data_IF_232996188408
#
_entry.id   IF_232996188408
#
_cell.length_a   1.000
_cell.length_b   1.000
_cell.length_c   1.000
_cell.angle_alpha   90.00
_cell.angle_beta   90.00
_cell.angle_gamma   90.00
#
_symmetry.space_group_name_H-M   'P 1'
#
loop_
_entity.id
_entity.type
_entity.pdbx_description
1 polymer ?
#
# COMPACT_ATOMS: atom_id res chain seq x y z
N UNK A 1 26.77 25.82 -10.12
CA UNK A 1 26.01 24.77 -9.55
C UNK A 1 26.22 23.69 -10.03
N UNK A 2 26.30 22.42 -9.48
CA UNK A 2 26.48 21.31 -10.54
C UNK A 2 25.05 20.86 -10.91
N UNK A 3 24.74 20.51 -11.75
CA UNK A 3 23.25 20.24 -13.25
C UNK A 3 23.04 18.60 -12.94
N UNK A 4 22.40 18.11 -12.41
CA UNK A 4 22.58 17.11 -12.76
C UNK A 4 21.47 16.37 -13.79
N UNK A 5 21.07 15.04 -14.51
CA UNK A 5 20.10 14.38 -15.28
C UNK A 5 19.42 14.16 -13.98
N UNK A 6 17.95 14.65 -13.97
CA UNK A 6 17.02 13.97 -12.84
C UNK A 6 16.19 13.17 -12.88
N UNK A 7 16.75 12.18 -14.14
CA UNK A 7 15.99 10.94 -14.32
C UNK A 7 16.87 9.76 -14.01
N UNK A 8 18.06 9.96 -14.33
CA UNK A 8 19.51 9.34 -14.05
C UNK A 8 19.43 9.11 -12.90
N UNK A 9 19.65 10.18 -11.96
CA UNK A 9 20.02 10.44 -10.47
C UNK A 9 18.40 9.92 -9.77
N UNK A 10 17.58 9.68 -10.12
CA UNK A 10 16.43 9.14 -9.16
C UNK A 10 16.50 7.12 -9.51
N UNK A 11 17.19 6.93 -10.75
CA UNK A 11 17.35 5.84 -10.87
C UNK A 11 18.51 5.17 -10.04
N UNK A 12 19.34 5.52 -10.20
CA UNK A 12 20.92 5.73 -8.89
C UNK A 12 20.63 6.07 -7.13
N UNK A 13 19.43 6.92 -7.20
CA UNK A 13 19.18 6.50 -5.70
C UNK A 13 17.99 5.76 -5.10
N UNK A 14 17.27 5.30 -6.35
CA UNK A 14 16.41 4.14 -5.93
C UNK A 14 17.74 2.45 -5.80
N UNK A 15 18.06 2.59 -6.34
CA UNK A 15 19.51 1.08 -6.68
C UNK A 15 19.76 1.76 -5.17
N UNK A 16 20.49 2.78 -4.64
CA UNK A 16 21.22 2.85 -3.30
C UNK A 16 20.27 2.24 -2.11
N UNK A 17 19.07 2.11 -2.55
CA UNK A 17 18.09 2.21 -0.93
C UNK A 17 17.28 0.95 -1.08
N UNK A 18 17.78 -0.08 -1.93
CA UNK A 18 17.67 -1.61 -1.83
C UNK A 18 18.32 -2.42 -0.15
N UNK A 19 17.70 -2.83 -0.07
CA UNK A 19 17.08 -3.49 1.58
C UNK A 19 17.99 -5.12 1.21
N UNK A 20 19.25 -5.01 2.10
CA UNK A 20 20.50 -6.64 2.50
C UNK A 20 18.93 -7.02 2.17
N UNK A 21 19.48 -8.47 1.55
CA UNK A 21 18.97 -9.74 1.77
C UNK A 21 18.32 -10.61 2.91
N UNK A 22 19.57 -10.51 3.67
CA UNK A 22 19.76 -10.58 5.16
C UNK A 22 18.45 -10.25 6.20
N UNK A 23 18.22 -8.83 5.68
CA UNK A 23 17.77 -8.11 6.41
C UNK A 23 16.23 -8.62 5.49
N UNK A 24 16.10 -8.70 5.16
CA UNK A 24 14.55 -8.93 4.24
C UNK A 24 14.61 -9.98 4.67
N UNK A 25 14.79 -11.01 4.34
CA UNK A 25 14.46 -12.83 4.69
C UNK A 25 14.10 -12.88 5.81
N UNK A 26 14.81 -11.92 7.08
CA UNK A 26 14.26 -11.91 8.37
C UNK A 26 13.24 -11.52 8.73
N UNK A 27 12.64 -9.96 7.98
CA UNK A 27 11.48 -9.73 8.00
C UNK A 27 10.41 -10.31 6.95
N UNK A 28 10.36 -10.84 6.29
CA UNK A 28 9.78 -11.71 5.77
C UNK A 28 9.60 -12.90 6.37
N UNK A 29 9.83 -14.00 7.29
CA UNK A 29 9.97 -14.66 8.54
C UNK A 29 9.44 -14.11 9.18
N UNK A 30 9.72 -13.35 9.98
CA UNK A 30 8.82 -12.29 10.62
C UNK A 30 7.33 -12.27 10.82
N UNK A 31 7.18 -11.66 9.48
CA UNK A 31 6.06 -11.04 8.80
C UNK A 31 5.11 -12.61 8.77
N UNK A 32 5.59 -13.18 8.33
CA UNK A 32 4.68 -14.79 7.88
C UNK A 32 4.57 -15.43 9.49
N UNK A 33 5.40 -15.29 10.66
CA UNK A 33 5.16 -15.94 11.82
C UNK A 33 3.84 -14.69 12.57
N UNK A 34 4.19 -13.62 12.25
CA UNK A 34 2.96 -12.76 12.87
C UNK A 34 1.80 -13.12 12.48
N UNK A 35 1.68 -13.57 11.31
CA UNK A 35 0.98 -13.52 10.40
C UNK A 35 -0.21 -15.06 10.81
N UNK A 36 0.72 -15.59 11.24
CA UNK A 36 0.00 -16.99 11.34
C UNK A 36 -0.46 -17.26 12.55
N UNK A 37 0.50 -16.11 13.63
CA UNK A 37 0.01 -16.25 14.70
C UNK A 37 -1.63 -15.44 15.11
N UNK A 38 -2.12 -14.58 14.29
CA UNK A 38 -3.12 -14.14 13.93
C UNK A 38 -4.27 -15.05 13.59
N UNK A 39 -3.82 -15.84 12.29
CA UNK A 39 -4.95 -16.40 11.87
C UNK A 39 -4.71 -17.76 13.07
N UNK A 40 -4.35 -18.49 13.71
CA UNK A 40 -4.46 -18.92 14.85
C UNK A 40 -5.31 -18.63 15.64
N UNK A 41 -5.35 -17.32 16.22
CA UNK A 41 -6.18 -16.75 17.09
C UNK A 41 -7.49 -16.89 16.52
N UNK A 42 -7.55 -16.57 15.35
CA UNK A 42 -9.15 -15.64 14.39
C UNK A 42 -9.64 -18.06 14.46
N UNK A 43 -8.96 -18.36 14.21
CA UNK A 43 -9.23 -20.08 14.33
C UNK A 43 -9.95 -20.42 15.42
N UNK A 44 -9.24 -20.08 16.64
CA UNK A 44 -9.32 -20.70 17.85
C UNK A 44 -10.97 -19.60 18.20
N UNK A 45 -10.75 -18.32 18.02
CA UNK A 45 -11.86 -17.68 18.17
C UNK A 45 -13.49 -18.01 17.48
N UNK A 46 -13.11 -19.05 16.74
CA UNK A 46 -14.31 -19.66 15.58
C UNK A 46 -14.62 -18.13 14.68
N UNK A 47 -13.45 -17.33 14.83
CA UNK A 47 -14.43 -16.30 13.87
C UNK A 47 -14.66 -16.41 12.58
N UNK A 48 -15.34 -15.30 11.89
CA UNK A 48 -15.97 -15.97 10.75
C UNK A 48 -14.69 -15.75 9.63
N UNK A 49 -13.98 -14.54 9.59
CA UNK A 49 -12.84 -14.72 9.12
C UNK A 49 -11.68 -15.52 9.17
N UNK A 50 -11.80 -16.86 10.02
CA UNK A 50 -10.60 -18.06 9.87
C UNK A 50 -11.12 -18.66 9.01
N UNK A 51 -9.12 -18.55 8.60
CA UNK A 51 -8.80 -19.12 7.27
C UNK A 51 -8.91 -18.48 5.66
N UNK A 52 -9.38 -16.98 6.39
CA UNK A 52 -9.64 -15.98 5.12
C UNK A 52 -8.21 -14.95 4.71
N UNK A 53 -7.86 -15.28 5.98
CA UNK A 53 -6.41 -13.89 5.99
C UNK A 53 -5.59 -14.74 5.51
N UNK A 54 -5.05 -15.75 4.50
CA UNK A 54 -3.80 -16.37 4.06
C UNK A 54 -3.01 -15.51 3.73
N UNK A 55 -3.27 -14.21 2.82
CA UNK A 55 -2.47 -13.36 2.16
C UNK A 55 -1.96 -12.13 3.15
N UNK A 56 -2.21 -12.42 4.30
CA UNK A 56 -2.22 -11.29 5.57
C UNK A 56 -0.48 -10.49 5.15
N UNK A 57 0.50 -11.34 5.46
CA UNK A 57 1.87 -10.94 4.91
C UNK A 57 2.52 -10.66 4.34
N UNK A 58 1.28 -10.44 2.94
CA UNK A 58 1.56 -9.58 1.57
C UNK A 58 1.62 -8.06 1.94
N UNK A 59 1.16 -8.03 2.58
CA UNK A 59 0.71 -6.67 3.60
C UNK A 59 1.02 -5.85 3.85
N UNK A 60 2.35 -6.55 5.00
CA UNK A 60 3.22 -6.72 5.55
C UNK A 60 4.48 -4.95 5.11
N UNK A 61 5.06 -4.23 6.23
CA UNK A 61 5.81 -3.46 5.78
C UNK A 61 6.87 -3.09 7.37
N UNK A 62 8.04 -3.81 7.55
CA UNK A 62 8.91 -3.18 8.15
C UNK A 62 9.79 -1.98 8.00
N UNK A 63 9.37 -1.44 9.18
CA UNK A 63 9.20 0.23 9.35
C UNK A 63 10.62 0.68 10.49
N UNK A 64 11.65 1.15 10.16
CA UNK A 64 13.01 1.34 11.35
C UNK A 64 13.01 2.82 10.85
N UNK A 65 12.34 3.98 11.71
CA UNK A 65 12.73 5.36 11.09
C UNK A 65 12.28 5.60 9.87
N UNK A 66 13.67 5.86 9.16
CA UNK A 66 13.45 5.98 7.78
C UNK A 66 13.60 5.49 7.02
N UNK A 67 13.93 4.07 7.42
CA UNK A 67 13.92 2.48 6.39
C UNK A 67 12.71 2.25 6.47
N UNK A 68 12.48 1.86 5.20
CA UNK A 68 11.00 1.26 4.63
C UNK A 68 11.44 -0.15 4.02
N UNK A 69 10.81 -1.59 4.41
CA UNK A 69 11.02 -2.72 4.00
C UNK A 69 9.57 -3.22 3.79
N UNK A 70 9.40 -3.96 2.73
CA UNK A 70 7.90 -4.77 1.76
C UNK A 70 8.20 -5.97 1.08
N UNK A 71 7.37 -6.93 0.90
CA UNK A 71 7.80 -8.31 0.59
C UNK A 71 7.79 -7.83 -1.09
N UNK A 72 8.49 -8.53 -2.25
CA UNK A 72 8.39 -7.99 -3.69
C UNK A 72 7.21 -7.95 -4.17
N UNK A 73 6.27 -9.24 -3.98
CA UNK A 73 4.96 -9.04 -4.08
C UNK A 73 4.26 -8.19 -2.98
N UNK A 74 4.70 -7.00 -2.50
CA UNK A 74 3.90 -6.48 -1.65
C UNK A 74 2.20 -6.29 -2.25
N UNK A 75 1.28 -5.90 -0.91
CA UNK A 75 -0.30 -5.61 -1.21
C UNK A 75 -0.62 -4.36 -0.09
N UNK A 76 -1.74 -3.79 -0.48
CA UNK A 76 -2.70 -3.03 -0.04
C UNK A 76 -3.95 -3.72 0.25
N UNK A 77 -4.41 -4.60 -1.09
CA UNK A 77 -5.99 -4.92 -0.25
C UNK A 77 -5.52 -6.62 -0.42
N UNK A 78 -5.94 -6.74 0.62
CA UNK A 78 -6.25 -8.04 1.49
C UNK A 78 -7.28 -8.80 0.77
N UNK A 79 -7.03 -9.96 -0.13
CA UNK A 79 -8.23 -10.49 -1.03
C UNK A 79 -8.74 -11.51 -0.15
N UNK A 80 -9.85 -11.46 0.11
CA UNK A 80 -10.99 -12.56 0.40
C UNK A 80 -11.47 -12.90 -0.36
N UNK A 81 -11.77 -14.67 -0.06
CA UNK A 81 -13.04 -15.40 -0.90
C UNK A 81 -14.07 -15.26 0.13
N UNK A 82 -15.57 -15.02 -1.25
CA UNK A 82 -16.45 -15.45 -0.45
C UNK A 82 -16.79 -16.50 0.07
N UNK A 83 -17.64 -17.04 0.97
CA UNK A 83 -18.07 -18.49 1.03
C UNK A 83 -19.10 -19.40 0.50
N UNK A 84 -19.76 -18.05 -0.20
CA UNK A 84 -20.78 -18.57 -1.18
C UNK A 84 -20.65 -18.28 -2.86
N UNK A 85 -21.25 -18.55 -3.81
CA UNK A 85 -21.25 -17.88 -4.72
C UNK A 85 -22.71 -16.29 -4.76
N UNK A 86 -22.04 -15.62 -5.48
CA UNK A 86 -22.90 -14.44 -6.09
C UNK A 86 -23.15 -14.43 -7.09
N UNK A 87 -24.42 -13.72 -7.34
CA UNK A 87 -24.61 -12.64 -9.01
C UNK A 87 -24.10 -11.35 -8.72
N UNK A 88 -23.09 -11.03 -9.67
CA UNK A 88 -22.52 -9.39 -10.09
C UNK A 88 -23.91 -9.02 -10.61
N UNK A 89 -23.76 -7.65 -10.52
CA UNK A 89 -24.56 -6.97 -11.68
C UNK A 89 -23.38 -5.33 -11.49
N UNK A 90 -23.53 -5.32 -12.81
CA UNK A 90 -22.18 -4.66 -13.32
C UNK A 90 -22.51 -2.72 -13.42
N UNK A 91 -22.19 -1.72 -13.30
CA UNK A 91 -21.83 -0.79 -13.24
C UNK A 91 -21.23 0.08 -14.30
N UNK A 92 -21.62 0.72 -15.54
CA UNK A 92 -20.27 1.00 -16.28
C UNK A 92 -19.68 2.25 -15.84
N UNK A 93 -20.32 3.39 -15.42
CA UNK A 93 -19.66 4.54 -15.76
C UNK A 93 -19.37 5.03 -14.36
N UNK A 94 -19.56 4.24 -13.02
CA UNK A 94 -19.14 3.85 -12.12
C UNK A 94 -17.74 3.30 -11.56
N UNK A 95 -17.79 2.25 -12.81
CA UNK A 95 -16.47 0.90 -12.61
C UNK A 95 -16.64 -0.29 -11.21
N UNK A 96 -17.91 0.02 -10.91
CA UNK A 96 -18.24 -0.87 -9.50
C UNK A 96 -19.51 -2.14 -9.96
N UNK A 97 -19.36 -2.85 -9.01
CA UNK A 97 -20.58 -3.83 -9.20
C UNK A 97 -21.01 -4.39 -7.76
N UNK A 98 -22.33 -4.48 -7.98
CA UNK A 98 -22.85 -5.03 -6.70
C UNK A 98 -23.09 -6.17 -6.67
N UNK A 99 -23.43 -6.98 -5.63
CA UNK A 99 -23.04 -8.64 -5.48
C UNK A 99 -24.30 -8.90 -4.54
N UNK A 100 -24.83 -9.77 -5.06
CA UNK A 100 -26.52 -10.56 -4.54
C UNK A 100 -26.47 -11.91 -4.46
N UNK A 101 -27.20 -12.32 -3.59
CA UNK A 101 -27.60 -13.84 -3.41
C UNK A 101 -28.82 -14.01 -3.00
N UNK A 102 -30.21 -14.51 -3.19
CA UNK A 102 -31.18 -14.70 -2.90
C UNK A 102 -31.00 -15.60 -1.63
N UNK A 103 -31.67 -14.96 -0.61
CA UNK A 103 -31.65 -15.87 0.64
C UNK A 103 -30.78 -16.33 1.51
N UNK A 104 -29.41 -14.89 1.64
CA UNK A 104 -28.07 -15.30 2.16
C UNK A 104 -28.30 -15.08 3.56
N UNK A 105 -27.54 -16.48 4.12
CA UNK A 105 -27.50 -16.08 5.94
C UNK A 105 -26.59 -16.30 5.86
N UNK A 106 -25.95 -15.08 5.81
CA UNK A 106 -24.28 -15.00 6.32
C UNK A 106 -23.96 -13.93 6.97
N UNK A 107 -22.84 -12.84 7.90
CA UNK A 107 -22.90 -12.05 8.26
C UNK A 107 -22.16 -11.08 6.93
N UNK A 108 -21.36 -11.35 6.14
CA UNK A 108 -21.06 -10.72 4.93
C UNK A 108 -22.12 -9.78 4.32
N UNK A 109 -23.29 -10.36 4.38
CA UNK A 109 -24.83 -10.09 3.73
C UNK A 109 -25.73 -9.13 5.10
N UNK A 110 -26.31 -8.22 4.04
CA UNK A 110 -27.38 -7.62 4.36
C UNK A 110 -28.66 -7.65 3.59
N UNK A 111 -29.59 -8.16 3.85
CA UNK A 111 -30.69 -8.86 3.18
C UNK A 111 -30.04 -9.52 2.06
N UNK A 112 -29.72 -9.64 0.88
CA UNK A 112 -29.33 -10.35 0.08
C UNK A 112 -28.01 -9.76 -0.99
N UNK A 113 -27.62 -8.47 -0.28
CA UNK A 113 -26.89 -8.09 -0.77
C UNK A 113 -25.03 -8.20 0.53
N UNK A 114 -24.13 -8.25 -0.35
CA UNK A 114 -22.88 -8.19 -0.18
C UNK A 114 -22.47 -6.70 0.39
N UNK A 115 -22.64 -6.67 1.94
CA UNK A 115 -22.45 -5.80 2.46
C UNK A 115 -20.96 -5.33 3.22
N UNK A 116 -20.10 -4.46 2.35
CA UNK A 116 -18.84 -3.92 2.56
C UNK A 116 -18.66 -3.47 4.02
N UNK A 117 -20.04 -2.24 4.55
CA UNK A 117 -19.98 -2.07 5.89
C UNK A 117 -19.55 -2.88 6.74
N UNK A 118 -20.73 -4.10 6.77
CA UNK A 118 -20.72 -5.09 7.23
C UNK A 118 -19.84 -6.09 7.68
N UNK A 119 -19.30 -6.25 6.30
CA UNK A 119 -17.59 -6.91 6.52
C UNK A 119 -16.66 -6.38 7.05
N UNK A 120 -16.39 -5.30 6.87
CA UNK A 120 -14.95 -4.24 7.76
C UNK A 120 -15.55 -4.09 9.03
N UNK A 121 -16.97 -3.63 9.85
CA UNK A 121 -17.15 -3.96 11.22
C UNK A 121 -17.24 -5.06 12.01
N UNK A 122 -17.33 -5.99 10.98
CA UNK A 122 -16.97 -7.44 11.65
C UNK A 122 -15.64 -7.70 11.66
N UNK A 123 -14.90 -7.35 10.60
CA UNK A 123 -13.34 -7.78 10.51
C UNK A 123 -12.99 -6.71 11.61
N UNK A 124 -13.34 -5.71 12.06
CA UNK A 124 -12.72 -5.47 13.13
C UNK A 124 -12.83 -6.03 14.49
N UNK A 125 -14.10 -5.95 14.44
CA UNK A 125 -14.26 -6.20 15.98
C UNK A 125 -14.08 -8.20 16.26
N UNK A 126 -13.40 -8.79 15.14
CA UNK A 126 -12.58 -9.92 15.35
C UNK A 126 -11.15 -9.94 15.65
N UNK A 127 -10.53 -8.90 14.50
CA UNK A 127 -8.86 -8.12 14.97
C UNK A 127 -8.59 -7.95 16.21
N UNK A 128 -9.14 -7.17 16.36
CA UNK A 128 -9.55 -6.21 18.44
C UNK A 128 -9.24 -7.41 18.92
N UNK A 129 -10.48 -8.34 18.79
CA UNK A 129 -10.19 -9.42 19.79
C UNK A 129 -8.80 -10.13 19.83
N UNK A 130 -8.99 -11.04 18.79
CA UNK A 130 -7.57 -11.72 18.57
C UNK A 130 -6.68 -11.00 19.02
N UNK A 131 -6.02 -9.52 18.59
CA UNK A 131 -4.67 -8.97 18.76
C UNK A 131 -4.51 -9.13 20.44
N UNK A 132 -6.07 -8.58 20.69
CA UNK A 132 -5.68 -8.38 22.48
C UNK A 132 -5.93 -9.68 23.47
N UNK A 133 -6.10 -11.09 22.41
CA UNK A 133 -6.26 -12.00 23.48
C UNK A 133 -4.60 -12.17 23.20
N UNK A 134 -3.53 -12.37 21.92
CA UNK A 134 -2.18 -12.65 21.27
C UNK A 134 -1.38 -12.32 22.76
N UNK A 135 -1.87 -10.08 22.43
CA UNK A 135 -0.56 -9.87 22.93
C UNK A 135 0.73 -9.30 22.73
N UNK A 136 1.91 -10.85 22.64
CA UNK A 136 2.63 -10.74 22.16
C UNK A 136 3.27 -12.06 21.55
N UNK A 137 4.00 -11.33 20.49
CA UNK A 137 4.64 -13.07 19.36
C UNK A 137 5.93 -12.88 19.13
N UNK A 138 6.67 -13.54 20.31
CA UNK A 138 8.32 -14.04 19.50
C UNK A 138 8.41 -15.18 18.59
N UNK A 139 9.75 -14.13 17.96
CA UNK A 139 10.25 -14.88 16.65
C UNK A 139 10.96 -16.45 17.42
N UNK A 140 11.16 -17.39 16.54
CA UNK A 140 11.92 -17.76 17.06
C UNK A 140 13.45 -17.64 15.99
N UNK A 141 13.23 -17.33 14.79
CA UNK A 141 14.29 -17.36 14.11
C UNK A 141 15.30 -15.95 14.16
N UNK A 142 14.46 -14.86 14.87
CA UNK A 142 15.07 -13.46 15.31
C UNK A 142 15.34 -13.29 16.43
N UNK A 143 14.63 -14.07 17.24
CA UNK A 143 14.62 -13.96 19.07
C UNK A 143 13.94 -12.71 19.20
N UNK A 144 13.54 -11.82 18.17
CA UNK A 144 12.56 -11.10 18.84
C UNK A 144 11.12 -11.12 19.01
N UNK A 145 10.72 -9.94 20.52
CA UNK A 145 9.50 -10.43 20.92
C UNK A 145 8.71 -9.06 19.89
N UNK A 146 7.42 -9.14 19.84
CA UNK A 146 6.38 -7.64 19.35
C UNK A 146 5.43 -8.17 20.07
N UNK A 147 4.90 -6.17 20.74
CA UNK A 147 3.83 -6.31 21.04
C UNK A 147 2.96 -5.77 19.97
N UNK A 148 1.70 -6.34 19.88
CA UNK A 148 0.55 -6.18 18.66
C UNK A 148 -0.35 -5.22 19.35
N UNK A 149 -0.53 -4.26 18.00
CA UNK A 149 -1.84 -3.22 18.75
C UNK A 149 -2.81 -3.65 16.87
N UNK A 150 -3.63 -3.26 17.35
CA UNK A 150 -4.91 -2.63 16.44
C UNK A 150 -5.55 -2.05 16.18
N UNK A 151 -5.41 -1.13 15.18
CA UNK A 151 -6.34 0.08 14.95
C UNK A 151 -7.14 -0.15 13.53
N UNK A 152 -7.91 0.90 13.09
CA UNK A 152 -8.38 1.27 11.86
C UNK A 152 -8.24 2.92 11.14
N UNK A 153 -7.99 2.84 9.81
CA UNK A 153 -8.45 4.31 9.70
C UNK A 153 -9.77 4.22 8.96
N UNK A 154 -10.77 5.04 9.61
CA UNK A 154 -12.42 5.51 8.92
C UNK A 154 -12.28 5.83 7.69
N UNK A 155 -13.51 5.88 6.99
CA UNK A 155 -14.12 6.86 5.61
C UNK A 155 -15.43 6.41 6.23
N UNK A 156 -15.89 7.63 6.71
CA UNK A 156 -17.53 7.82 6.43
C UNK A 156 -17.71 6.99 7.89
N UNK A 157 -17.23 6.86 8.77
CA UNK A 157 -17.54 6.30 10.04
C UNK A 157 -16.91 4.68 10.18
N UNK A 158 -17.47 4.21 9.02
CA UNK A 158 -16.87 2.70 8.96
C UNK A 158 -15.19 2.40 8.94
N UNK A 159 -14.44 1.02 8.54
CA UNK A 159 -13.14 1.16 8.62
C UNK A 159 -12.81 0.41 7.13
N UNK A 160 -11.88 1.18 6.82
CA UNK A 160 -11.50 1.21 5.70
C UNK A 160 -10.02 0.47 5.17
N UNK A 161 -9.45 1.21 6.05
CA UNK A 161 -7.65 0.91 6.79
C UNK A 161 -7.71 -0.16 7.95
N UNK A 162 -7.82 -1.79 7.49
CA UNK A 162 -7.30 -1.80 8.69
C UNK A 162 -5.79 -2.12 8.94
N UNK A 163 -4.88 -2.31 10.64
CA UNK A 163 -3.75 -1.72 10.51
C UNK A 163 -3.55 -2.50 12.01
N UNK A 164 -2.46 -3.41 11.77
CA UNK A 164 -1.83 -4.62 13.01
C UNK A 164 -0.46 -4.37 12.45
N UNK A 165 -0.22 -3.63 14.33
CA UNK A 165 1.37 -3.41 14.26
C UNK A 165 1.74 -4.25 15.46
N UNK A 166 3.01 -4.65 15.18
CA UNK A 166 3.58 -5.53 15.77
C UNK A 166 5.18 -4.48 16.08
N UNK A 167 5.48 -4.42 17.21
CA UNK A 167 6.45 -3.30 17.67
C UNK A 167 7.71 -4.50 18.55
N UNK A 168 8.69 -3.97 18.23
CA UNK A 168 9.33 -4.90 18.78
C UNK A 168 9.70 -4.32 20.10
N UNK A 169 10.06 -5.19 20.93
CA UNK A 169 10.44 -4.54 22.50
C UNK A 169 11.68 -4.26 22.41
N UNK A 170 12.08 -3.08 23.84
CA UNK A 170 13.32 -2.78 23.57
C UNK A 170 13.55 -1.46 22.91
N UNK A 171 12.40 -0.98 21.70
CA UNK A 171 13.52 -0.16 20.97
C UNK A 171 12.32 1.27 21.08
N UNK A 172 11.65 1.32 22.41
CA UNK A 172 10.96 2.65 21.98
C UNK A 172 9.91 2.70 20.86
N UNK A 173 9.17 2.03 20.48
CA UNK A 173 8.91 2.07 19.54
C UNK A 173 8.79 2.35 18.21
N UNK A 174 10.34 2.97 18.02
CA UNK A 174 11.13 2.91 17.04
C UNK A 174 10.86 1.43 15.70
N UNK A 175 11.35 0.39 15.59
CA UNK A 175 11.45 -0.58 15.26
C UNK A 175 9.86 -1.38 15.58
N UNK A 176 9.44 -1.34 14.07
CA UNK A 176 7.98 -2.36 13.96
C UNK A 176 7.40 -3.03 12.42
N UNK A 177 6.87 -4.11 12.63
CA UNK A 177 5.94 -4.52 11.62
C UNK A 177 4.71 -4.17 11.59
N UNK A 178 4.18 -3.67 10.55
CA UNK A 178 2.76 -3.09 10.12
C UNK A 178 2.28 -3.87 8.72
N UNK A 179 0.85 -4.60 9.20
CA UNK A 179 0.41 -5.02 8.22
C UNK A 179 -1.08 -4.13 7.89
N UNK A 180 -0.88 -2.99 6.81
CA UNK A 180 -1.57 -2.37 6.65
C UNK A 180 -2.30 -2.90 5.41
N UNK A 181 -3.92 -2.81 5.58
CA UNK A 181 -4.73 -3.29 4.60
C UNK A 181 -5.76 -2.94 4.22
N UNK A 182 -6.64 -2.91 2.92
CA UNK A 182 -8.44 -2.62 2.49
C UNK A 182 -8.94 -4.03 2.07
N UNK A 183 -9.85 -4.21 3.27
CA UNK A 183 -10.31 -5.30 2.62
C UNK A 183 -10.82 -5.52 1.28
N UNK A 184 -10.50 -6.36 0.47
CA UNK A 184 -11.51 -7.12 -0.89
C UNK A 184 -11.74 -8.00 -0.84
N UNK A 185 -12.84 -8.43 -2.11
CA UNK A 185 -13.28 -9.68 -2.46
C UNK A 185 -12.44 -10.05 -3.77
N UNK A 186 -11.93 -11.16 -3.53
CA UNK A 186 -11.71 -11.35 -4.61
C UNK A 186 -11.89 -12.77 -6.40
N UNK A 187 -12.53 -12.37 -6.89
CA UNK A 187 -12.76 -13.21 -7.92
C UNK A 187 -11.49 -13.78 -9.18
N UNK A 188 -12.46 -14.93 -9.58
CA UNK A 188 -11.23 -15.95 -10.42
C UNK A 188 -12.06 -15.33 -11.72
N UNK A 189 -11.31 -14.76 -12.84
CA UNK A 189 -12.11 -14.04 -14.18
C UNK A 189 -12.50 -15.14 -14.99
N UNK A 190 -12.22 -16.50 -15.09
CA UNK A 190 -12.70 -17.06 -15.50
C UNK A 190 -13.94 -17.64 -14.95
N UNK A 191 -14.35 -17.39 -13.89
CA UNK A 191 -15.65 -18.53 -13.25
C UNK A 191 -16.95 -16.67 -12.78
N UNK A 192 -15.89 -15.65 -13.01
CA UNK A 192 -16.90 -14.02 -12.90
C UNK A 192 -16.30 -13.45 -14.46
N UNK A 193 -16.58 -13.25 -15.36
CA UNK A 193 -16.31 -12.75 -16.47
C UNK A 193 -16.27 -11.11 -16.13
N UNK A 194 -15.56 -10.47 -16.25
CA UNK A 194 -16.09 -8.71 -15.92
C UNK A 194 -16.24 -8.54 -17.20
N UNK A 195 -17.20 -7.39 -17.96
CA UNK A 195 -17.67 -6.59 -18.74
C UNK A 195 -15.74 -6.75 -19.51
N UNK A 196 -16.46 -6.28 -20.99
CA UNK A 196 -15.42 -6.05 -21.82
C UNK A 196 -14.76 -4.78 -21.49
N UNK A 197 -15.55 -3.76 -20.93
CA UNK A 197 -15.39 -2.11 -20.59
C UNK A 197 -14.16 -1.50 -19.55
N UNK A 198 -13.94 -3.07 -18.81
CA UNK A 198 -13.40 -3.11 -17.58
C UNK A 198 -11.72 -3.58 -18.35
N UNK A 199 -11.34 -3.67 -19.13
CA UNK A 199 -10.80 -4.10 -19.83
C UNK A 199 -9.10 -5.24 -19.45
N UNK A 200 -9.96 -6.27 -18.41
CA UNK A 200 -9.73 -7.02 -17.44
C UNK A 200 -9.00 -7.92 -18.51
N UNK A 201 -7.73 -8.66 -18.90
CA UNK A 201 -7.64 -9.85 -19.32
C UNK A 201 -8.33 -11.21 -19.08
N UNK A 202 -8.78 -12.09 -19.62
CA UNK A 202 -9.32 -12.91 -19.78
C UNK A 202 -8.42 -14.29 -18.77
N UNK A 203 -9.45 -14.69 -17.88
CA UNK A 203 -8.68 -15.35 -17.31
C UNK A 203 -7.66 -14.91 -15.67
N UNK A 204 -7.68 -13.45 -15.59
CA UNK A 204 -7.29 -13.07 -14.49
C UNK A 204 -8.03 -12.61 -13.65
N UNK A 205 -7.40 -12.89 -12.28
CA UNK A 205 -8.47 -12.49 -10.90
C UNK A 205 -8.50 -11.08 -11.08
N UNK A 206 -9.93 -10.72 -10.76
CA UNK A 206 -9.92 -8.90 -10.10
C UNK A 206 -10.56 -9.15 -9.00
N UNK A 207 -10.52 -8.19 -8.05
CA UNK A 207 -10.91 -7.57 -6.45
C UNK A 207 -12.01 -6.46 -6.68
N UNK A 208 -12.93 -6.75 -5.56
CA UNK A 208 -13.76 -6.04 -5.55
C UNK A 208 -13.41 -5.30 -4.65
N UNK A 209 -13.25 -3.93 -4.07
CA UNK A 209 -12.92 -3.21 -2.55
C UNK A 209 -14.12 -2.28 -2.41
N UNK A 210 -14.28 -1.82 -1.17
CA UNK A 210 -15.13 -0.65 -0.91
C UNK A 210 -14.52 0.65 -0.77
N UNK A 211 -15.86 0.89 -2.17
CA UNK A 211 -16.03 2.16 -2.91
C UNK A 211 -15.74 3.41 -1.73
N UNK A 212 -14.58 4.09 -2.01
CA UNK A 212 -14.17 5.23 -1.09
C UNK A 212 -16.01 6.73 -1.73
N UNK A 213 -16.82 6.58 -1.06
CA UNK A 213 -18.15 7.58 -1.93
C UNK A 213 -17.49 8.69 -1.66
N UNK A 214 -17.76 9.61 -3.07
CA UNK A 214 -18.19 11.34 -3.47
C UNK A 214 -18.94 11.35 -2.39
N UNK A 215 -18.78 12.67 -1.60
CA UNK A 215 -19.40 13.19 -1.31
C UNK A 215 -20.91 13.29 -1.73
N UNK A 216 -22.28 13.42 -1.27
CA UNK A 216 -23.75 13.31 -2.27
C UNK A 216 -24.50 12.31 -2.71
N UNK A 217 -23.55 11.23 -3.45
CA UNK A 217 -24.35 10.42 -4.01
C UNK A 217 -25.75 9.26 -3.06
N UNK A 218 -26.59 9.94 -3.34
CA UNK A 218 -27.29 8.84 -2.36
C UNK A 218 -27.77 7.28 -2.35
N UNK A 219 -27.36 6.60 -3.39
CA UNK A 219 -26.76 5.46 -3.34
C UNK A 219 -25.26 4.91 -4.18
N UNK A 220 -24.73 4.87 -2.92
CA UNK A 220 -23.20 5.01 -3.48
C UNK A 220 -22.79 3.35 -3.66
N UNK A 221 -22.52 3.28 -4.72
CA UNK A 221 -21.92 1.81 -5.04
C UNK A 221 -20.84 1.31 -3.72
N UNK A 222 -21.12 0.14 -3.50
CA UNK A 222 -20.49 -0.15 -2.27
C UNK A 222 -19.42 -0.95 -2.78
N UNK A 223 -19.22 -1.10 -4.18
CA UNK A 223 -18.03 -2.28 -4.22
C UNK A 223 -17.13 -1.21 -5.71
N UNK A 224 -15.86 -0.61 -5.63
CA UNK A 224 -15.51 -0.73 -6.83
C UNK A 224 -14.48 -1.85 -7.45
N UNK A 225 -14.75 -2.01 -8.65
CA UNK A 225 -13.87 -3.31 -9.34
C UNK A 225 -12.44 -2.44 -9.67
N UNK A 226 -11.44 -3.47 -8.88
CA UNK A 226 -10.22 -3.29 -9.70
C UNK A 226 -9.63 -4.60 -9.79
N UNK A 227 -8.70 -4.13 -11.09
CA UNK A 227 -7.91 -5.13 -11.87
C UNK A 227 -6.18 -5.26 -11.60
N UNK A 228 -5.99 -6.28 -10.63
CA UNK A 228 -4.48 -5.84 -9.96
C UNK A 228 -3.38 -6.28 -11.42
N UNK A 229 -3.05 -4.92 -12.17
CA UNK A 229 -1.87 -5.02 -13.41
C UNK A 229 -1.08 -5.33 -13.13
N UNK A 230 -0.68 -4.96 -11.76
CA UNK A 230 0.91 -5.05 -11.12
C UNK A 230 1.45 -6.74 -10.97
N UNK A 231 0.51 -7.22 -10.75
CA UNK A 231 0.75 -8.69 -9.66
C UNK A 231 1.77 -9.76 -11.03
N UNK A 232 1.18 -9.56 -12.35
CA UNK A 232 1.91 -10.16 -13.47
C UNK A 232 3.15 -9.60 -13.81
N UNK A 233 3.93 -8.69 -13.10
CA UNK A 233 5.18 -7.87 -13.37
C UNK A 233 6.22 -9.06 -13.15
N UNK A 234 7.00 -8.89 -13.87
CA UNK A 234 8.43 -9.58 -13.66
C UNK A 234 9.26 -9.31 -12.79
N UNK A 235 10.19 -10.03 -11.98
CA UNK A 235 10.85 -9.92 -10.73
C UNK A 235 11.54 -8.41 -10.37
N UNK A 236 12.58 -7.74 -11.93
CA UNK A 236 13.33 -7.10 -11.66
C UNK A 236 12.32 -5.60 -11.55
N UNK A 237 11.00 -5.75 -12.22
CA UNK A 237 9.94 -4.53 -12.76
C UNK A 237 9.06 -4.80 -11.10
N UNK A 238 8.77 -5.49 -10.34
CA UNK A 238 8.80 -5.53 -8.99
C UNK A 238 9.86 -4.72 -7.60
N UNK A 239 11.09 -4.76 -8.00
CA UNK A 239 11.98 -4.65 -7.33
C UNK A 239 12.29 -3.25 -7.57
N UNK A 240 12.15 -2.48 -8.80
CA UNK A 240 12.08 -1.04 -9.32
C UNK A 240 11.03 -0.66 -8.50
N UNK A 241 10.02 -0.92 -8.73
CA UNK A 241 8.77 -0.46 -7.79
C UNK A 241 8.69 -0.79 -6.35
N UNK A 242 9.49 -1.54 -5.64
CA UNK A 242 9.61 -1.36 -4.22
C UNK A 242 10.84 -0.40 -3.95
N UNK A 243 11.52 -0.07 -4.46
CA UNK A 243 12.84 1.18 -4.58
C UNK A 243 12.33 2.05 -4.73
N UNK A 244 11.16 2.23 -5.73
CA UNK A 244 10.42 3.85 -5.56
C UNK A 244 9.67 3.86 -4.34
N UNK A 245 8.83 3.03 -3.70
CA UNK A 245 8.01 3.04 -2.70
C UNK A 245 8.79 3.36 -1.47
N UNK A 246 10.12 2.59 -1.32
CA UNK A 246 11.33 2.85 -0.32
C UNK A 246 11.74 4.03 -0.01
N UNK A 247 12.20 4.97 -1.51
CA UNK A 247 12.60 6.46 -1.87
C UNK A 247 11.59 7.42 -1.49
N UNK A 248 10.63 6.95 -1.94
CA UNK A 248 9.17 7.71 -1.79
C UNK A 248 8.63 8.44 -0.01
N UNK A 249 8.85 6.99 0.97
CA UNK A 249 8.45 6.72 1.75
C UNK A 249 9.95 7.39 2.61
N UNK A 250 10.92 7.54 2.47
CA UNK A 250 12.13 8.18 2.97
C UNK A 250 12.02 9.55 2.67
N UNK A 251 12.13 9.97 1.44
CA UNK A 251 12.07 11.65 1.04
C UNK A 251 10.41 12.23 2.15
N UNK A 252 9.50 11.63 2.11
CA UNK A 252 8.20 12.33 2.82
C UNK A 252 8.37 12.11 4.60
N UNK A 253 8.85 11.10 5.20
CA UNK A 253 9.64 11.04 6.78
C UNK A 253 10.33 12.30 6.64
N UNK A 254 11.79 12.38 5.97
CA UNK A 254 12.91 13.19 5.76
C UNK A 254 11.84 14.92 5.80
N UNK A 255 10.64 15.12 5.17
CA UNK A 255 10.15 16.04 5.01
C UNK A 255 9.35 16.13 6.22
N UNK A 256 9.26 15.42 7.36
CA UNK A 256 8.59 15.74 8.13
C UNK A 256 6.36 15.26 7.86
N UNK A 257 6.42 14.22 6.31
CA UNK A 257 4.84 14.12 6.28
C UNK A 257 4.39 12.62 6.65
N UNK A 258 4.45 12.77 7.42
CA UNK A 258 4.55 11.38 8.27
C UNK A 258 2.95 11.13 8.24
N UNK A 259 2.00 11.46 7.51
CA UNK A 259 0.52 11.06 7.42
C UNK A 259 0.64 11.13 5.66
N UNK A 260 1.90 11.10 4.89
CA UNK A 260 1.97 11.01 3.67
C UNK A 260 2.79 9.59 3.50
N UNK A 261 3.80 9.27 4.18
CA UNK A 261 4.67 8.55 4.70
C UNK A 261 4.18 7.39 4.77
N UNK A 262 3.28 7.09 5.36
CA UNK A 262 2.41 6.10 5.67
C UNK A 262 2.64 4.41 4.89
N UNK A 263 3.09 3.36 5.01
CA UNK A 263 2.65 2.16 4.15
C UNK A 263 1.38 2.38 3.21
N UNK A 264 0.49 2.65 4.06
CA UNK A 264 -0.83 2.29 3.75
C UNK A 264 -1.07 3.04 2.76
N UNK A 265 -0.51 4.53 2.96
CA UNK A 265 -0.82 5.79 1.87
C UNK A 265 -0.27 5.67 0.81
N UNK A 266 1.05 4.86 0.31
CA UNK A 266 1.92 5.05 -0.57
C UNK A 266 1.47 3.72 -1.19
N UNK A 267 0.88 2.55 -0.81
CA UNK A 267 0.85 1.10 -1.57
C UNK A 267 -0.25 1.31 -1.93
N UNK A 268 -1.58 1.99 -1.08
CA UNK A 268 -2.74 2.40 -1.81
C UNK A 268 -2.90 3.89 -2.86
N UNK A 269 -1.85 4.61 -2.75
CA UNK A 269 -1.59 5.73 -3.80
C UNK A 269 -1.13 4.72 -4.95
N UNK A 270 -0.20 3.86 -5.02
CA UNK A 270 0.77 2.93 -6.13
C UNK A 270 -0.62 2.35 -6.73
N UNK A 271 -1.39 1.64 -6.30
CA UNK A 271 -2.40 0.41 -6.79
C UNK A 271 -3.22 1.38 -7.66
N UNK A 272 -3.56 2.65 -7.15
CA UNK A 272 -4.60 3.70 -7.91
C UNK A 272 -3.80 4.15 -9.10
N UNK A 273 -2.16 4.85 -9.25
CA UNK A 273 -1.43 4.62 -10.51
C UNK A 273 -1.66 3.52 -11.16
N UNK A 274 -1.74 2.02 -10.86
CA UNK A 274 -1.46 1.35 -12.20
C UNK A 274 -3.07 0.95 -12.42
N UNK A 275 -4.06 1.21 -11.67
CA UNK A 275 -4.95 1.16 -12.42
C UNK A 275 -5.42 2.39 -13.52
N UNK A 276 -5.15 3.74 -13.06
CA UNK A 276 -5.21 4.68 -14.01
C UNK A 276 -4.39 4.65 -15.44
N UNK A 277 -3.09 4.41 -15.22
CA UNK A 277 -1.86 4.33 -16.03
C UNK A 277 -1.74 2.59 -16.57
N UNK A 278 -2.95 1.60 -16.31
CA UNK A 278 -3.56 0.51 -17.11
C UNK A 278 -1.70 -0.36 -17.16
N UNK A 279 -1.76 -0.63 -18.56
CA UNK A 279 -0.68 -1.29 -19.23
C UNK A 279 0.89 0.05 -19.03
N UNK A 280 1.01 1.04 -19.38
CA UNK A 280 2.12 2.36 -19.40
C UNK A 280 2.84 2.33 -18.21
N UNK A 281 1.85 1.82 -17.07
CA UNK A 281 2.77 2.17 -15.47
C UNK A 281 4.15 1.03 -15.88
N UNK A 282 3.96 -0.03 -16.67
CA UNK A 282 5.75 -0.61 -16.72
C UNK A 282 6.52 -0.19 -17.79
N UNK A 283 6.16 0.96 -18.44
CA UNK A 283 6.99 1.48 -18.99
C UNK A 283 7.18 3.14 -18.65
N UNK A 284 6.92 3.40 -17.17
CA UNK A 284 7.38 4.47 -16.13
C UNK A 284 8.61 4.47 -15.49
N UNK A 285 9.58 5.50 -15.74
CA UNK A 285 10.41 5.68 -15.06
C UNK A 285 10.51 5.94 -13.33
N UNK A 286 11.06 5.16 -12.72
CA UNK A 286 11.11 5.64 -11.75
C UNK A 286 11.27 7.08 -10.76
N UNK A 287 11.27 8.12 -11.73
CA UNK A 287 10.57 9.95 -11.69
C UNK A 287 9.40 9.80 -12.01
N UNK A 288 8.81 9.24 -13.06
CA UNK A 288 7.47 9.42 -13.58
C UNK A 288 6.59 8.64 -12.40
N UNK A 289 6.94 7.40 -12.27
CA UNK A 289 6.65 6.89 -10.94
C UNK A 289 5.89 7.29 -9.78
N UNK A 290 7.07 7.80 -9.06
CA UNK A 290 7.12 8.91 -7.96
C UNK A 290 5.94 9.49 -7.86
N UNK A 291 6.17 10.32 -8.79
CA UNK A 291 5.50 11.63 -8.76
C UNK A 291 3.81 11.85 -9.11
N UNK A 292 3.99 10.20 -10.06
CA UNK A 292 2.53 9.93 -10.18
C UNK A 292 1.66 9.53 -8.79
N UNK A 293 2.79 8.80 -7.75
CA UNK A 293 1.84 8.18 -6.76
C UNK A 293 1.87 9.61 -5.95
N UNK A 294 2.37 10.22 -5.49
CA UNK A 294 2.89 11.51 -4.98
C UNK A 294 1.48 12.45 -4.69
N UNK A 295 1.36 12.58 -6.61
CA UNK A 295 -0.03 13.34 -6.82
C UNK A 295 -1.45 12.79 -6.23
N UNK A 296 -1.71 11.26 -5.93
CA UNK A 296 -2.81 10.58 -5.95
C UNK A 296 -2.36 10.58 -4.18
N UNK A 297 -0.91 10.71 -3.66
CA UNK A 297 -0.81 10.89 -2.18
C UNK A 297 -1.55 12.10 -1.43
N UNK A 298 -1.89 13.30 -2.57
CA UNK A 298 -1.52 14.52 -1.98
C UNK A 298 -2.73 15.54 -2.60
N UNK A 299 -3.37 14.79 -3.57
CA UNK A 299 -4.50 15.28 -4.50
C UNK A 299 -6.04 14.66 -4.39
N UNK A 300 -5.76 13.33 -4.52
CA UNK A 300 -6.91 12.35 -4.36
C UNK A 300 -6.95 11.83 -3.26
N UNK A 301 -6.36 10.17 -3.11
CA UNK A 301 -7.74 9.04 -2.14
C UNK A 301 -7.29 9.37 -0.66
N UNK A 302 -5.97 10.11 -0.24
CA UNK A 302 -6.08 9.74 0.97
C UNK A 302 -6.26 11.24 1.87
N UNK A 303 -6.71 12.34 1.51
CA UNK A 303 -6.57 13.18 2.26
C UNK A 303 -7.93 13.42 3.01
N UNK A 304 -9.12 13.12 2.38
CA UNK A 304 -10.02 12.74 3.46
C UNK A 304 -10.36 12.12 4.17
N UNK A 305 -9.25 10.94 4.24
CA UNK A 305 -9.36 9.51 5.50
C UNK A 305 -8.00 10.05 6.37
N UNK A 306 -7.20 11.18 6.39
CA UNK A 306 -6.23 11.47 7.04
C UNK A 306 -7.35 12.19 8.28
N UNK A 307 -7.77 13.07 7.48
CA UNK A 307 -8.23 14.72 7.89
C UNK A 307 -9.60 13.50 9.41
N UNK A 308 -10.64 12.71 8.97
CA UNK A 308 -11.30 12.17 9.54
C UNK A 308 -11.45 11.69 10.07
N UNK A 309 -10.12 10.96 10.62
CA UNK A 309 -9.18 10.33 11.98
C UNK A 309 -9.04 11.17 12.93
N UNK A 310 -9.46 12.53 13.18
CA UNK A 310 -9.24 13.61 14.23
C UNK A 310 -9.85 13.75 15.29
N UNK A 311 -9.89 12.57 16.16
CA UNK A 311 -10.53 12.34 17.29
C UNK A 311 -9.89 13.18 18.30
N UNK A 312 -10.72 13.75 18.82
CA UNK A 312 -10.50 14.54 20.77
C UNK A 312 -11.49 16.09 20.50
N UNK A 313 -11.41 16.73 21.90
CA UNK A 313 -12.07 17.90 22.10
C UNK A 313 -11.74 19.10 21.18
N UNK A 314 -12.35 20.05 20.79
CA UNK A 314 -12.35 21.09 19.82
C UNK A 314 -11.06 21.26 19.68
N UNK A 315 -10.33 21.63 20.79
CA UNK A 315 -8.88 22.25 20.33
C UNK A 315 -8.05 21.05 19.95
N UNK A 316 -8.00 20.02 20.64
CA UNK A 316 -7.02 18.69 19.80
C UNK A 316 -7.24 18.75 18.30
N UNK A 317 -8.74 18.54 18.22
CA UNK A 317 -8.85 18.29 16.73
C UNK A 317 -8.86 19.62 15.94
N UNK A 318 -8.83 21.06 16.04
CA UNK A 318 -8.02 22.22 15.40
C UNK A 318 -6.40 21.87 15.08
N UNK A 319 -6.05 21.52 16.13
CA UNK A 319 -4.30 21.11 16.41
C UNK A 319 -3.90 20.10 15.38
N UNK A 320 -4.89 19.04 15.41
CA UNK A 320 -4.47 18.07 14.63
C UNK A 320 -4.51 18.39 13.28
N UNK A 321 -5.57 19.11 13.17
CA UNK A 321 -5.59 19.37 11.27
C UNK A 321 -4.82 20.65 11.16
N UNK A 322 -4.55 21.53 11.83
CA UNK A 322 -3.69 22.09 11.29
C UNK A 322 -2.36 21.50 11.18
N UNK A 323 -1.65 20.59 11.89
CA UNK A 323 -0.43 19.80 11.69
C UNK A 323 -0.65 18.75 9.99
N UNK A 324 -2.32 18.42 9.89
CA UNK A 324 -1.88 17.82 9.23
C UNK A 324 -1.92 18.67 7.54
N UNK A 325 -2.66 20.01 7.78
CA UNK A 325 -2.60 20.72 6.64
C UNK A 325 -1.05 21.64 6.61
N UNK A 326 -0.24 21.56 7.45
CA UNK A 326 1.03 21.60 7.43
C UNK A 326 1.98 21.09 6.51
N UNK A 327 1.74 19.37 7.02
CA UNK A 327 2.13 18.11 6.20
C UNK A 327 1.92 18.50 4.79
N UNK A 328 0.75 18.46 4.68
CA UNK A 328 -0.45 18.71 3.25
C UNK A 328 0.67 20.09 2.20
N UNK A 329 0.70 21.40 3.14
CA UNK A 329 1.71 22.12 2.11
C UNK A 329 3.46 21.57 1.69
N UNK A 330 3.66 20.84 2.59
CA UNK A 330 4.92 20.58 2.68
C UNK A 330 5.48 19.20 1.53
N UNK A 331 4.16 18.14 1.56
CA UNK A 331 4.32 17.33 0.41
C UNK A 331 3.56 18.12 -0.63
N UNK A 332 3.08 19.28 -0.92
CA UNK A 332 2.20 19.67 -2.36
C UNK A 332 3.60 20.53 -2.87
N UNK A 333 4.88 20.97 -2.07
CA UNK A 333 5.71 21.92 -2.28
C UNK A 333 6.63 20.81 -2.92
N UNK A 334 7.20 19.53 -2.08
CA UNK A 334 8.00 18.64 -2.61
C UNK A 334 7.36 17.55 -4.01
N UNK A 335 5.97 17.71 -3.89
CA UNK A 335 5.54 17.29 -5.76
C UNK A 335 5.51 18.26 -6.59
N UNK A 336 5.64 19.72 -6.47
CA UNK A 336 5.88 20.87 -7.11
C UNK A 336 7.42 20.69 -8.01
N UNK A 337 7.98 20.84 -6.63
CA UNK A 337 9.74 20.50 -6.93
C UNK A 337 10.28 18.73 -7.57
N UNK A 338 9.58 18.06 -7.54
CA UNK A 338 9.80 16.95 -8.24
C UNK A 338 9.35 17.42 -9.82
N UNK A 339 8.41 17.72 -9.77
CA UNK A 339 7.26 17.53 -11.07
C UNK A 339 7.81 18.94 -12.52
N UNK A 340 8.67 19.55 -11.49
CA UNK A 340 9.44 21.43 -12.06
C UNK A 340 10.75 20.26 -12.66
N UNK A 341 11.10 19.23 -11.52
CA UNK A 341 12.28 18.81 -12.09
C UNK A 341 12.39 17.88 -12.95
N UNK A 342 11.17 16.87 -13.01
CA UNK A 342 10.84 16.25 -13.95
C UNK A 342 10.82 16.97 -15.84
N UNK A 343 10.51 18.07 -16.00
CA UNK A 343 9.76 18.79 -17.17
C UNK A 343 11.32 19.09 -17.46
N UNK A 344 12.03 19.63 -16.54
CA UNK A 344 13.47 20.02 -17.17
C UNK A 344 14.75 19.02 -17.35
N UNK A 345 14.10 17.97 -16.90
CA UNK A 345 15.22 16.69 -16.60
C UNK A 345 16.26 17.34 -16.14
N UNK A 346 16.63 18.06 -14.97
CA UNK A 346 17.69 18.70 -14.25
C UNK A 346 17.21 18.86 -12.66
N UNK A 347 18.18 19.25 -11.99
CA UNK A 347 18.04 18.82 -10.60
C UNK A 347 19.48 19.59 -9.81
N UNK A 348 19.07 20.74 -9.43
CA UNK A 348 20.71 21.29 -8.75
C UNK A 348 21.20 19.96 -7.43
N UNK A 349 22.67 19.89 -7.03
CA UNK A 349 23.18 19.80 -5.96
C UNK A 349 22.57 19.69 -4.57
N UNK A 350 23.01 21.28 -4.28
CA UNK A 350 22.48 21.78 -3.29
C UNK A 350 20.36 21.23 -3.11
N UNK A 351 19.74 21.32 -4.47
CA UNK A 351 18.21 20.65 -3.87
C UNK A 351 18.61 18.95 -3.68
N UNK A 352 19.56 18.30 -4.18
CA UNK A 352 19.79 16.87 -3.60
C UNK A 352 20.43 17.10 -2.40
N UNK A 353 21.18 17.69 -2.07
CA UNK A 353 21.32 17.53 -0.46
C UNK A 353 20.71 17.89 0.01
N UNK A 354 19.72 19.17 0.01
CA UNK A 354 18.83 19.39 1.00
C UNK A 354 17.03 18.36 1.07
N UNK A 355 17.08 17.55 0.22
CA UNK A 355 16.12 17.04 0.43
C UNK A 355 16.29 14.94 0.65
N UNK A 356 17.57 14.93 0.19
CA UNK A 356 17.88 13.57 0.02
C UNK A 356 19.08 13.23 1.08
N UNK A 357 20.30 13.93 1.11
CA UNK A 357 21.73 13.40 1.94
C UNK A 357 21.43 13.44 3.59
N UNK A 358 20.65 14.28 4.36
CA UNK A 358 20.44 13.84 5.27
C UNK A 358 19.74 12.58 5.53
N UNK A 359 19.22 11.71 4.34
CA UNK A 359 18.86 10.33 4.95
C UNK A 359 20.63 9.62 5.03
N UNK A 360 20.74 9.34 6.17
CA UNK A 360 21.81 8.08 6.26
C UNK A 360 21.64 6.80 5.42
N UNK A 361 22.08 6.72 4.03
CA UNK A 361 22.42 5.89 2.98
C UNK A 361 23.90 4.72 3.58
N UNK A 362 23.43 3.96 4.32
CA UNK A 362 24.21 2.58 4.67
C UNK A 362 24.51 2.17 2.98
N UNK A 363 25.54 2.07 2.60
CA UNK A 363 25.95 1.62 1.18
C UNK A 363 25.08 0.19 0.56
N UNK A 364 24.73 0.41 -0.37
CA UNK A 364 24.13 -1.10 -1.21
C UNK A 364 24.62 -1.88 -0.27
N UNK A 365 23.62 -3.61 -0.38
CA UNK A 365 24.27 -4.37 0.69
C UNK A 365 24.69 -5.40 -0.88
N UNK A 366 26.23 -6.18 -0.62
CA UNK A 366 26.22 -7.42 -1.62
C UNK A 366 25.22 -8.57 -2.18
N UNK A 367 24.33 -7.94 -2.98
CA UNK A 367 23.41 -9.05 -3.38
C UNK A 367 22.09 -8.83 -4.20
N UNK A 368 21.16 -8.03 -4.59
CA UNK A 368 20.31 -7.10 -5.51
C UNK A 368 20.98 -6.30 -6.28
N UNK A 369 21.91 -5.89 -6.09
CA UNK A 369 22.32 -5.20 -7.24
C UNK A 369 23.23 -6.14 -8.69
N UNK A 370 23.51 -7.20 -8.77
CA UNK A 370 23.36 -8.12 -9.67
C UNK A 370 22.38 -8.17 -10.65
N UNK A 371 21.48 -8.76 -10.12
CA UNK A 371 19.70 -8.92 -10.97
C UNK A 371 19.32 -7.25 -11.11
N UNK A 372 19.61 -5.92 -10.57
CA UNK A 372 18.94 -5.18 -10.77
C UNK A 372 20.02 -4.82 -12.24
N UNK A 373 21.14 -4.77 -12.28
CA UNK A 373 22.16 -4.23 -13.12
C UNK A 373 21.92 -5.24 -14.19
N UNK A 374 21.42 -6.68 -14.14
CA UNK A 374 21.11 -7.58 -14.95
C UNK A 374 19.82 -7.25 -15.96
N UNK A 375 18.61 -7.04 -14.92
CA UNK A 375 17.74 -6.23 -15.74
C UNK A 375 17.69 -5.03 -16.42
N UNK A 376 19.13 -4.03 -15.72
CA UNK A 376 19.35 -2.53 -16.42
C UNK A 376 19.57 -3.03 -17.85
N UNK A 377 20.87 -4.40 -17.82
CA UNK A 377 21.71 -4.77 -18.99
C UNK A 377 20.67 -5.65 -20.22
N UNK A 378 19.48 -6.11 -19.64
CA UNK A 378 18.85 -6.76 -20.39
C UNK A 378 17.55 -6.01 -20.54
N UNK A 379 16.56 -5.66 -20.06
CA UNK A 379 15.43 -4.70 -20.68
C UNK A 379 15.56 -3.64 -21.57
N UNK A 380 15.00 -3.68 -22.27
CA UNK A 380 15.29 -3.11 -24.06
C UNK A 380 14.04 -1.21 -23.99
N UNK A 381 13.65 -1.64 -22.74
CA UNK A 381 13.24 0.03 -22.68
C UNK A 381 14.01 1.05 -21.72
N UNK A 382 15.15 0.48 -20.74
CA UNK A 382 16.19 0.86 -20.17
C UNK A 382 17.37 1.06 -20.93
N UNK A 383 17.40 0.39 -21.92
CA UNK A 383 18.75 0.56 -22.94
C UNK A 383 17.84 1.65 -23.70
N UNK A 384 16.85 1.96 -24.29
CA UNK A 384 16.65 3.03 -25.55
C UNK A 384 16.68 4.74 -25.16
N UNK A 385 16.60 4.88 -23.53
CA UNK A 385 16.95 6.44 -22.79
C UNK A 385 18.23 6.52 -23.11
N UNK A 386 19.16 5.69 -23.13
CA UNK A 386 20.69 6.04 -22.87
C UNK A 386 21.40 6.60 -24.62
N UNK A 387 20.83 5.23 -25.79
CA UNK A 387 20.92 6.05 -26.94
C UNK A 387 20.64 7.53 -27.34
N UNK A 388 19.63 7.99 -26.58
CA UNK A 388 19.16 9.47 -27.06
C UNK A 388 19.69 10.62 -26.25
N UNK A 389 21.53 10.74 -26.39
CA UNK A 389 22.45 11.68 -25.67
C UNK A 389 22.61 12.21 -27.11
#
# INVERSE_FOLDING_TARGET
MAVCNFLDFMEDLAMQFTVSKEQHHRFIHDSRMLSLAIQEQLLEDNAVFKGLLGQLHRTAAYVDNLRLDMPLNFEIFLPIRLPMPVTPSYHEGRRSVELSRANAQHPFFFGNAVNAKSMNLLLKQELQKAVSKIKCVGSSCSGLVYDLKYSVLNLNQVPFVHQVVATERGCNGQRLIRFDFVLALEFLGAEMVLPPYFEAPIGKRWIAYRMVAQNGDPHPAEWAVLVPKWQDSQPGACLMVLNCLIMLYRLLSAQQCSCFALPASIKFAFAMVTEERRKDFRSMTIAELTIAILYHQVFCNFNHAVVSNTRGDKAARTSRLMAIRKQQLRARGVYALLADAVIRNAITSDLVHAFFWYIHISPPPDCFYHSLVEVRNTDPLLKRKRNSS
#
